data_IF_915408632655
#
_entry.id   IF_915408632655
#
_cell.length_a   1.000
_cell.length_b   1.000
_cell.length_c   1.000
_cell.angle_alpha   90.00
_cell.angle_beta   90.00
_cell.angle_gamma   90.00
#
_symmetry.space_group_name_H-M   'P 1'
#
loop_
_entity.id
_entity.type
_entity.pdbx_description
1 polymer ?
#
# COMPACT_ATOMS: atom_id res chain seq x y z
N UNK A 1 -5.69 46.83 -58.82
CA UNK A 1 -6.65 46.00 -58.58
C UNK A 1 -6.54 44.64 -58.65
N UNK A 2 -6.18 43.89 -57.45
CA UNK A 2 -6.19 42.58 -57.14
C UNK A 2 -6.13 42.37 -55.80
N UNK A 3 -7.35 42.09 -55.93
CA UNK A 3 -7.99 41.20 -54.47
C UNK A 3 -7.33 40.33 -54.45
N UNK A 4 -7.14 39.58 -52.80
CA UNK A 4 -6.44 38.61 -52.50
C UNK A 4 -7.62 38.16 -51.90
N UNK A 5 -8.39 37.81 -51.98
CA UNK A 5 -9.65 36.70 -51.08
C UNK A 5 -8.76 35.56 -50.06
N UNK A 6 -8.81 35.74 -49.00
CA UNK A 6 -7.94 34.57 -48.41
C UNK A 6 -9.01 34.14 -47.42
N UNK A 7 -9.36 32.58 -48.22
CA UNK A 7 -10.35 31.47 -47.60
C UNK A 7 -10.05 30.87 -46.87
N UNK A 8 -10.09 31.14 -45.47
CA UNK A 8 -9.75 30.16 -44.11
C UNK A 8 -10.56 28.60 -44.43
N UNK A 9 -10.21 27.73 -44.49
CA UNK A 9 -10.90 26.44 -44.16
C UNK A 9 -11.30 26.48 -42.63
N UNK A 10 -12.87 26.07 -42.60
CA UNK A 10 -13.50 25.84 -41.80
C UNK A 10 -13.01 24.15 -41.17
N UNK A 11 -11.98 23.81 -39.87
CA UNK A 11 -11.82 22.85 -39.01
C UNK A 11 -13.23 22.83 -39.20
N UNK A 12 -13.76 21.86 -39.61
CA UNK A 12 -15.02 20.39 -38.41
C UNK A 12 -14.35 19.71 -37.45
N UNK A 13 -14.83 19.90 -36.72
CA UNK A 13 -14.53 19.30 -35.32
C UNK A 13 -15.43 17.92 -35.59
N UNK A 14 -15.00 17.06 -36.04
CA UNK A 14 -15.51 15.87 -35.52
C UNK A 14 -15.49 15.22 -34.23
N UNK A 15 -16.67 15.27 -33.72
CA UNK A 15 -17.22 15.00 -32.43
C UNK A 15 -16.94 13.16 -32.61
N UNK A 16 -16.49 12.66 -31.89
CA UNK A 16 -16.67 10.82 -32.13
C UNK A 16 -17.11 11.05 -30.75
N UNK A 17 -18.74 10.12 -30.53
CA UNK A 17 -18.78 9.54 -29.73
C UNK A 17 -18.26 8.43 -28.94
N UNK A 18 -17.47 8.35 -28.30
CA UNK A 18 -16.67 6.81 -27.97
C UNK A 18 -17.70 6.59 -26.68
N UNK A 19 -18.36 5.92 -26.81
CA UNK A 19 -19.83 4.72 -25.80
C UNK A 19 -18.81 4.16 -25.29
N UNK A 20 -18.31 4.28 -24.11
CA UNK A 20 -17.21 3.42 -22.87
C UNK A 20 -18.58 2.41 -22.68
N UNK A 21 -18.71 1.26 -22.73
CA UNK A 21 -19.67 0.31 -22.21
C UNK A 21 -18.94 0.06 -21.02
N UNK A 22 -19.93 0.39 -19.75
CA UNK A 22 -19.89 0.16 -18.41
C UNK A 22 -19.40 -1.67 -18.25
N UNK A 23 -18.25 -1.73 -17.36
CA UNK A 23 -17.80 -3.60 -17.29
C UNK A 23 -19.15 -3.76 -16.18
N UNK A 24 -19.60 -5.21 -16.86
CA UNK A 24 -20.74 -6.32 -16.34
C UNK A 24 -19.80 -6.69 -15.08
N UNK A 25 -20.62 -6.44 -13.82
CA UNK A 25 -20.01 -7.47 -12.86
C UNK A 25 -20.55 -8.67 -12.55
N UNK A 26 -19.72 -9.63 -13.49
CA UNK A 26 -19.47 -11.21 -13.36
C UNK A 26 -18.74 -11.72 -13.76
N UNK A 27 -17.48 -12.05 -13.28
CA UNK A 27 -16.20 -12.63 -13.67
C UNK A 27 -16.59 -13.83 -12.52
N UNK A 28 -16.49 -15.27 -12.93
CA UNK A 28 -16.41 -16.13 -12.31
C UNK A 28 -14.93 -16.80 -11.76
N UNK A 29 -14.04 -15.59 -12.10
CA UNK A 29 -12.37 -16.14 -11.79
C UNK A 29 -11.88 -15.72 -10.65
N UNK A 30 -12.28 -16.46 -10.27
CA UNK A 30 -12.08 -16.95 -8.16
C UNK A 30 -11.61 -18.24 -8.09
N UNK A 31 -10.75 -18.75 -8.47
CA UNK A 31 -9.57 -20.30 -7.70
C UNK A 31 -8.20 -19.87 -8.85
N UNK A 32 -7.72 -18.92 -8.41
CA UNK A 32 -6.20 -19.21 -8.14
C UNK A 32 -5.83 -19.58 -7.06
N UNK A 33 -5.30 -21.06 -6.72
CA UNK A 33 -5.12 -21.65 -5.41
C UNK A 33 -3.50 -21.62 -5.82
N UNK A 34 -2.75 -20.08 -5.72
CA UNK A 34 -0.89 -20.39 -5.44
C UNK A 34 -1.32 -20.65 -4.53
N UNK A 35 -0.13 -22.17 -4.52
CA UNK A 35 0.43 -22.81 -3.06
C UNK A 35 1.07 -21.92 -2.29
N UNK A 36 0.81 -21.07 -1.94
CA UNK A 36 1.71 -19.94 -0.54
C UNK A 36 2.37 -20.90 -0.18
N UNK A 37 3.82 -20.44 -0.14
CA UNK A 37 5.25 -20.37 0.51
C UNK A 37 4.92 -20.76 2.12
N UNK A 38 5.49 -21.39 2.95
CA UNK A 38 5.00 -21.74 4.36
C UNK A 38 5.52 -20.24 5.04
N UNK A 39 3.94 -19.91 5.37
CA UNK A 39 3.64 -18.61 5.97
C UNK A 39 4.38 -18.44 7.47
N UNK A 40 5.20 -17.75 7.74
CA UNK A 40 5.83 -17.15 9.03
C UNK A 40 4.92 -17.50 9.99
N UNK A 41 5.51 -18.09 10.90
CA UNK A 41 4.25 -18.97 11.90
C UNK A 41 4.13 -17.26 13.07
N UNK A 42 4.04 -16.67 12.94
CA UNK A 42 3.48 -15.25 13.38
C UNK A 42 2.48 -15.00 13.20
N UNK A 43 1.30 -15.78 13.55
CA UNK A 43 -0.07 -14.86 13.37
C UNK A 43 -0.29 -13.81 14.62
N UNK A 44 -0.26 -12.20 13.33
CA UNK A 44 -0.21 -10.86 14.79
C UNK A 44 -1.69 -10.79 15.05
N UNK A 45 -1.59 -10.13 16.30
CA UNK A 45 -3.10 -9.60 16.78
C UNK A 45 -3.25 -9.01 16.09
N UNK A 46 -4.35 -8.05 15.64
CA UNK A 46 -4.87 -6.94 15.05
C UNK A 46 -5.53 -5.89 16.22
N UNK A 47 -4.82 -4.80 15.53
CA UNK A 47 -4.63 -3.52 16.49
C UNK A 47 -5.53 -1.78 14.98
N UNK A 48 -5.57 -0.93 16.09
CA UNK A 48 -6.01 -0.24 15.45
C UNK A 48 -7.79 0.02 15.29
N UNK A 49 -8.18 0.58 13.99
CA UNK A 49 -9.31 0.92 13.82
C UNK A 49 -9.95 1.76 14.24
N UNK A 50 -11.22 1.89 13.47
CA UNK A 50 -12.18 3.20 14.15
C UNK A 50 -13.87 2.49 14.51
N UNK A 51 -13.06 1.48 15.80
CA UNK A 51 -14.43 0.81 16.49
C UNK A 51 -15.39 1.72 17.73
N UNK A 52 -16.53 1.18 17.89
CA UNK A 52 -17.79 2.27 18.33
C UNK A 52 -16.71 1.80 20.09
N UNK A 53 -16.30 0.51 20.55
CA UNK A 53 -15.48 0.35 21.70
C UNK A 53 -13.74 0.93 21.51
N UNK A 54 -13.62 1.69 20.91
CA UNK A 54 -12.46 2.21 21.13
C UNK A 54 -11.45 1.62 20.03
N UNK A 55 -10.16 1.60 19.45
CA UNK A 55 -9.04 0.87 18.74
C UNK A 55 -8.71 -0.42 19.26
N UNK A 56 -8.48 -0.83 18.93
CA UNK A 56 -8.13 -2.51 19.57
C UNK A 56 -6.41 -2.22 19.54
N UNK A 57 -6.46 -2.30 20.89
CA UNK A 57 -4.75 -2.27 21.53
C UNK A 57 -4.01 -3.87 21.18
N UNK A 58 -2.62 -3.40 21.39
CA UNK A 58 -2.04 -4.48 21.58
C UNK A 58 -1.32 -4.66 23.01
N UNK A 59 -0.38 -6.11 23.26
CA UNK A 59 -0.09 -6.06 24.48
C UNK A 59 1.35 -4.78 24.51
N UNK A 60 1.51 -4.78 25.89
CA UNK A 60 2.27 -3.39 26.41
C UNK A 60 3.72 -3.39 25.44
N UNK A 61 3.83 -4.26 25.22
CA UNK A 61 5.33 -4.14 24.44
C UNK A 61 5.24 -4.48 23.25
N UNK A 62 3.88 -4.60 22.56
CA UNK A 62 3.96 -4.49 21.02
C UNK A 62 3.65 -3.20 20.22
N UNK A 63 3.71 -3.05 19.16
CA UNK A 63 3.68 -1.90 18.56
C UNK A 63 2.47 -2.03 17.76
N UNK A 64 1.61 -1.17 17.18
CA UNK A 64 0.35 -1.26 16.54
C UNK A 64 0.86 -0.72 15.11
N UNK A 65 1.29 -1.50 13.94
CA UNK A 65 1.81 -0.66 12.16
C UNK A 65 0.56 -1.26 11.52
N UNK A 66 0.85 -0.90 10.40
CA UNK A 66 -0.03 -0.97 9.25
C UNK A 66 0.17 -2.19 8.57
N UNK A 67 -0.87 -3.27 8.34
CA UNK A 67 -0.68 -4.11 7.95
C UNK A 67 -0.05 -4.50 6.48
N UNK A 68 0.89 -4.58 6.17
CA UNK A 68 1.36 -4.84 5.29
C UNK A 68 1.26 -5.41 4.19
N UNK A 69 0.46 -6.11 3.98
CA UNK A 69 -0.31 -7.42 3.46
C UNK A 69 -1.32 -6.37 2.99
N UNK A 70 -1.99 -5.46 3.12
CA UNK A 70 -3.40 -5.49 2.92
C UNK A 70 -2.86 -3.66 1.69
N UNK A 71 -1.78 -3.27 1.70
CA UNK A 71 -1.46 -1.94 0.61
C UNK A 71 -2.75 -0.78 1.40
N UNK A 72 -2.62 -0.11 0.37
CA UNK A 72 -3.22 1.38 0.37
C UNK A 72 -2.97 2.24 1.52
N UNK A 73 -3.89 3.08 2.08
CA UNK A 73 -3.52 3.83 3.53
C UNK A 73 -3.45 3.73 5.02
N UNK A 74 -3.75 2.21 4.87
CA UNK A 74 -3.80 1.61 5.96
C UNK A 74 -4.54 2.23 7.28
N UNK A 75 -3.91 2.52 8.27
CA UNK A 75 -4.85 3.17 9.50
C UNK A 75 -4.96 4.19 9.45
N UNK A 76 -4.24 5.22 8.29
CA UNK A 76 -4.46 6.69 7.78
C UNK A 76 -6.18 6.82 7.58
N UNK A 77 -6.51 5.68 7.20
CA UNK A 77 -8.36 5.86 6.28
C UNK A 77 -8.85 4.53 7.22
N UNK A 78 -8.76 4.16 8.54
CA UNK A 78 -9.35 3.42 9.54
C UNK A 78 -9.34 2.23 9.08
N UNK A 79 -8.26 1.43 8.38
CA UNK A 79 -8.46 0.20 8.17
C UNK A 79 -7.35 -0.44 10.13
N UNK A 80 -7.68 -1.75 9.86
CA UNK A 80 -6.82 -2.53 10.92
C UNK A 80 -5.36 -2.81 10.84
N UNK A 81 -4.42 -1.93 11.80
CA UNK A 81 -3.01 -2.98 11.89
C UNK A 81 -3.02 -4.04 12.18
N UNK A 82 -1.82 -4.34 12.74
CA UNK A 82 -0.80 -6.11 13.19
C UNK A 82 -0.41 -5.50 14.29
N UNK A 83 -0.16 -6.03 15.37
CA UNK A 83 0.71 -6.17 16.81
C UNK A 83 2.16 -6.59 16.46
N UNK A 84 3.05 -6.15 16.23
CA UNK A 84 4.47 -6.34 16.10
C UNK A 84 4.79 -6.45 17.34
N UNK A 85 5.91 -8.02 17.54
CA UNK A 85 6.66 -7.55 19.18
C UNK A 85 8.04 -7.08 18.54
N UNK A 86 9.09 -6.42 19.45
CA UNK A 86 10.19 -5.95 19.30
C UNK A 86 11.31 -7.12 19.28
N UNK A 87 12.05 -6.89 18.68
CA UNK A 87 13.25 -7.71 18.32
C UNK A 87 13.52 -8.86 17.48
N UNK A 88 11.95 -8.05 16.56
CA UNK A 88 12.14 -8.79 14.70
C UNK A 88 13.63 -8.55 13.81
N UNK A 89 13.59 -9.62 12.96
CA UNK A 89 14.93 -9.50 11.66
C UNK A 89 14.92 -8.51 10.99
N UNK A 90 16.56 -7.57 11.48
CA UNK A 90 16.30 -6.04 10.55
C UNK A 90 16.48 -6.54 9.58
N UNK A 91 15.85 -5.80 8.32
CA UNK A 91 15.76 -4.92 7.22
C UNK A 91 16.06 -3.55 6.62
N UNK A 92 16.31 -3.54 4.88
CA UNK A 92 16.70 -2.14 4.63
C UNK A 92 18.07 -1.57 5.47
N UNK A 93 17.90 0.34 5.58
CA UNK A 93 19.00 0.83 5.87
C UNK A 93 19.74 0.42 4.79
N UNK A 94 20.60 1.90 4.73
CA UNK A 94 21.64 1.92 3.69
C UNK A 94 22.76 0.70 3.27
N UNK A 95 22.39 -0.24 3.95
CA UNK A 95 22.92 -1.71 3.29
C UNK A 95 22.10 -2.66 2.24
N UNK A 96 20.88 -2.10 2.41
CA UNK A 96 19.61 -2.66 1.74
C UNK A 96 19.55 -3.92 2.28
N UNK A 97 19.01 -4.28 3.39
CA UNK A 97 19.14 -5.92 3.97
C UNK A 97 17.73 -6.26 3.35
N UNK A 98 17.55 -7.51 2.90
CA UNK A 98 16.25 -7.41 2.50
C UNK A 98 15.62 -9.25 3.33
N UNK A 99 14.11 -8.78 3.41
CA UNK A 99 13.66 -10.15 4.17
C UNK A 99 13.26 -11.42 3.72
N UNK A 100 13.42 -12.32 4.55
CA UNK A 100 12.92 -13.83 3.94
C UNK A 100 11.88 -14.02 3.15
N UNK A 101 11.76 -14.49 2.09
CA UNK A 101 10.59 -14.61 1.60
C UNK A 101 8.99 -14.93 2.41
N UNK A 102 8.46 -14.38 1.66
CA UNK A 102 6.79 -13.82 2.62
C UNK A 102 6.63 -12.62 3.61
N UNK A 103 7.93 -12.23 3.45
CA UNK A 103 8.06 -10.70 4.92
C UNK A 103 7.79 -9.85 4.03
N UNK A 104 7.61 -8.50 4.58
CA UNK A 104 7.10 -7.36 4.03
C UNK A 104 8.44 -6.22 5.25
N UNK A 105 9.18 -5.54 4.54
CA UNK A 105 9.85 -5.13 5.19
C UNK A 105 9.32 -3.62 5.60
N UNK A 106 9.20 -3.45 6.89
CA UNK A 106 8.50 -2.00 7.48
C UNK A 106 9.57 -1.14 8.29
N UNK A 107 9.40 -0.02 7.99
CA UNK A 107 9.98 1.01 9.25
C UNK A 107 9.97 0.20 10.71
N UNK A 108 11.08 -0.03 11.30
CA UNK A 108 10.80 -0.51 12.71
C UNK A 108 10.56 0.77 13.67
N UNK A 109 9.26 -0.02 14.23
CA UNK A 109 8.59 1.08 15.19
C UNK A 109 8.77 1.18 16.53
N UNK A 110 10.10 0.64 16.71
CA UNK A 110 10.75 0.12 18.31
C UNK A 110 12.24 1.43 18.31
N UNK A 111 12.97 1.80 16.61
CA UNK A 111 13.88 2.85 16.81
C UNK A 111 13.74 4.46 16.74
N UNK A 112 14.39 5.37 16.98
CA UNK A 112 14.23 6.67 17.08
C UNK A 112 14.82 7.10 15.75
N UNK A 113 14.30 6.30 14.38
CA UNK A 113 14.49 7.00 12.86
C UNK A 113 13.49 7.57 12.58
N UNK A 114 14.03 9.54 13.28
CA UNK A 114 12.89 10.46 12.34
C UNK A 114 12.83 10.62 11.10
N UNK A 115 12.00 11.57 10.54
CA UNK A 115 12.09 12.41 9.20
C UNK A 115 13.18 12.76 9.22
N UNK A 116 13.81 13.66 10.35
CA UNK A 116 14.92 14.39 10.68
C UNK A 116 16.07 13.84 9.87
N UNK A 117 16.26 12.47 9.96
CA UNK A 117 17.31 11.66 9.89
C UNK A 117 17.29 10.92 8.63
N UNK A 118 16.40 11.59 8.08
CA UNK A 118 16.17 10.93 6.53
C UNK A 118 15.88 9.76 6.17
N UNK A 119 14.48 9.21 5.61
CA UNK A 119 14.06 8.05 5.87
C UNK A 119 14.62 7.13 4.29
N UNK A 120 15.95 7.47 3.99
CA UNK A 120 16.39 6.81 3.08
C UNK A 120 17.10 5.15 3.38
N UNK A 121 17.85 5.85 4.77
CA UNK A 121 18.52 4.84 5.22
C UNK A 121 18.11 3.98 6.71
N UNK A 122 16.91 3.99 6.94
CA UNK A 122 16.42 3.69 8.25
C UNK A 122 16.22 2.28 7.91
N UNK A 123 16.84 1.93 9.63
CA UNK A 123 16.45 0.07 9.87
C UNK A 123 14.69 0.03 9.72
N UNK A 124 14.74 -1.58 9.06
CA UNK A 124 13.53 -1.77 8.89
C UNK A 124 13.30 -2.58 9.80
N UNK A 125 11.88 -3.51 10.12
CA UNK A 125 11.85 -4.88 10.33
C UNK A 125 10.97 -5.84 9.47
N UNK A 126 11.66 -7.34 9.51
CA UNK A 126 10.58 -8.12 8.73
C UNK A 126 9.41 -8.34 9.49
N UNK A 127 8.36 -8.32 8.61
CA UNK A 127 6.96 -8.77 9.02
C UNK A 127 5.93 -9.58 8.12
#
# INVERSE_FOLDING_TARGET
MRLFINTLPLLVLSFSPFLHAAPTADDPSCSHVEEEPPAPTYEYAICGGDRRDGPLQCADDHACVDDPRKGGCGMACDDTGICVPPGLEMCGGFAGFECPEGLHCIDNPFDDCTAEAGWADCAGVCV
#
